data_IF_849222378745
#
_entry.id   IF_849222378745
#
_cell.length_a   1.000
_cell.length_b   1.000
_cell.length_c   1.000
_cell.angle_alpha   90.00
_cell.angle_beta   90.00
_cell.angle_gamma   90.00
#
_symmetry.space_group_name_H-M   'P 1'
#
loop_
_entity.id
_entity.type
_entity.pdbx_description
1 polymer ?
#
# COMPACT_ATOMS: atom_id res chain seq x y z
N UNK A 1 -3.12 35.93 22.03
CA UNK A 1 -2.93 34.41 21.85
C UNK A 1 -2.84 34.19 20.39
N UNK A 2 -2.97 34.73 19.42
CA UNK A 2 -3.17 34.49 18.09
C UNK A 2 -1.54 34.34 17.62
N UNK A 3 -0.38 34.77 18.16
CA UNK A 3 0.48 34.06 17.17
C UNK A 3 1.29 33.27 17.17
N UNK A 4 0.87 32.25 18.39
CA UNK A 4 1.40 31.13 18.59
C UNK A 4 1.14 29.79 17.68
N UNK A 5 -0.64 30.09 17.17
CA UNK A 5 -0.97 29.18 16.64
C UNK A 5 -0.88 29.06 15.06
N UNK A 6 -0.69 30.75 14.88
CA UNK A 6 -0.24 30.79 13.08
C UNK A 6 0.94 30.31 13.09
N UNK A 7 1.88 30.56 14.04
CA UNK A 7 3.60 29.52 13.89
C UNK A 7 3.72 28.68 13.70
N UNK A 8 2.71 27.38 14.02
CA UNK A 8 2.65 26.27 14.09
C UNK A 8 1.96 25.39 12.44
N UNK A 9 1.06 26.15 12.00
CA UNK A 9 0.56 25.83 11.27
C UNK A 9 1.49 25.89 9.65
N UNK A 10 2.42 27.11 9.94
CA UNK A 10 3.35 27.48 8.99
C UNK A 10 4.14 26.98 9.12
N UNK A 11 4.70 26.35 10.20
CA UNK A 11 5.65 25.28 10.32
C UNK A 11 5.89 23.96 9.39
N UNK A 12 4.45 23.50 9.56
CA UNK A 12 3.90 22.12 8.98
C UNK A 12 3.48 22.38 7.32
N UNK A 13 2.68 23.72 7.03
CA UNK A 13 3.13 24.05 5.98
C UNK A 13 4.31 24.13 5.27
N UNK A 14 5.05 25.12 5.53
CA UNK A 14 6.61 24.91 4.75
C UNK A 14 7.70 23.22 4.79
N UNK A 15 7.00 23.07 5.71
CA UNK A 15 7.67 21.23 6.01
C UNK A 15 7.08 20.01 4.69
N UNK A 16 5.64 20.62 4.74
CA UNK A 16 4.87 19.82 3.18
C UNK A 16 5.29 20.53 2.27
N UNK A 17 6.05 21.87 1.78
CA UNK A 17 6.28 22.73 1.25
C UNK A 17 7.54 22.08 0.84
N UNK A 18 8.20 22.03 1.51
CA UNK A 18 9.51 21.26 1.37
C UNK A 18 9.88 19.96 0.98
N UNK A 19 8.97 19.17 1.46
CA UNK A 19 8.69 17.96 0.85
C UNK A 19 8.00 17.66 -0.51
N UNK A 20 6.96 18.34 -0.89
CA UNK A 20 6.96 18.43 -1.96
C UNK A 20 8.09 18.87 -3.16
N UNK A 21 8.37 19.87 -2.72
CA UNK A 21 9.44 20.57 -3.96
C UNK A 21 10.72 19.62 -3.75
N UNK A 22 11.11 18.79 -3.00
CA UNK A 22 12.43 17.79 -2.69
C UNK A 22 11.72 16.46 -3.90
N UNK A 23 10.54 16.06 -3.61
CA UNK A 23 9.71 15.25 -4.47
C UNK A 23 9.70 15.33 -5.70
N UNK A 24 9.52 17.44 -6.01
CA UNK A 24 9.81 17.17 -7.22
C UNK A 24 10.71 17.60 -8.48
N UNK A 25 12.06 17.95 -7.36
CA UNK A 25 13.13 17.98 -7.32
C UNK A 25 14.19 16.91 -8.00
N UNK A 26 13.71 15.51 -7.26
CA UNK A 26 13.75 14.18 -7.59
C UNK A 26 13.04 13.77 -8.68
N UNK A 27 12.13 13.96 -9.01
CA UNK A 27 11.08 13.40 -10.38
C UNK A 27 12.16 14.12 -11.78
N UNK A 28 12.29 15.43 -11.09
CA UNK A 28 13.09 16.12 -12.05
C UNK A 28 14.45 15.22 -12.39
N UNK A 29 14.87 15.20 -11.55
CA UNK A 29 16.40 14.28 -11.64
C UNK A 29 16.54 12.82 -12.02
N UNK A 30 15.18 12.58 -11.76
CA UNK A 30 14.97 10.94 -12.28
C UNK A 30 14.56 11.19 -14.07
N UNK A 31 13.76 12.24 -14.37
CA UNK A 31 14.08 12.64 -15.94
C UNK A 31 14.66 13.22 -16.76
N UNK A 32 15.57 13.97 -16.06
CA UNK A 32 16.93 13.70 -16.39
C UNK A 32 18.02 12.78 -16.70
N UNK A 33 17.83 12.11 -16.04
CA UNK A 33 18.88 10.52 -15.69
C UNK A 33 18.16 9.64 -17.10
N UNK A 34 16.87 9.91 -16.89
CA UNK A 34 16.00 8.89 -17.89
C UNK A 34 16.70 9.27 -19.70
N UNK A 35 16.24 10.83 -19.45
CA UNK A 35 17.05 11.29 -20.74
C UNK A 35 18.09 11.12 -21.27
N UNK A 36 19.13 11.49 -20.02
CA UNK A 36 20.57 11.05 -20.70
C UNK A 36 21.25 8.91 -20.47
N UNK A 37 20.12 8.51 -20.31
CA UNK A 37 19.88 7.07 -20.37
C UNK A 37 19.35 7.03 -21.67
N UNK A 38 18.69 7.29 -22.42
CA UNK A 38 18.19 7.66 -23.53
C UNK A 38 18.73 8.07 -25.05
N UNK A 39 19.45 9.22 -24.70
CA UNK A 39 20.75 9.66 -24.98
C UNK A 39 21.42 8.75 -25.30
N UNK A 40 22.38 8.39 -24.52
CA UNK A 40 23.56 7.29 -24.25
C UNK A 40 22.95 5.60 -25.02
N UNK A 41 21.81 5.44 -24.91
CA UNK A 41 21.51 4.63 -25.69
C UNK A 41 20.91 4.67 -27.38
N UNK A 42 20.87 5.71 -27.04
CA UNK A 42 20.65 6.06 -28.75
C UNK A 42 22.29 6.36 -29.36
N UNK A 43 23.38 6.86 -28.60
CA UNK A 43 24.64 7.04 -28.79
C UNK A 43 25.01 5.45 -29.19
N UNK A 44 24.93 4.47 -28.20
CA UNK A 44 25.49 3.16 -27.96
C UNK A 44 25.18 2.23 -29.39
N UNK A 45 23.46 2.72 -29.52
CA UNK A 45 23.17 1.93 -30.98
C UNK A 45 23.37 2.72 -31.89
N UNK A 46 23.60 3.89 -31.90
CA UNK A 46 24.49 4.74 -33.01
C UNK A 46 25.36 4.31 -33.86
N UNK A 47 26.23 4.12 -32.33
CA UNK A 47 27.88 4.12 -32.83
C UNK A 47 28.08 3.03 -34.03
N UNK A 48 27.24 1.81 -34.28
CA UNK A 48 27.58 0.79 -35.37
C UNK A 48 26.99 0.90 -36.48
N UNK A 49 25.68 2.51 -36.88
CA UNK A 49 26.41 3.17 -38.04
C UNK A 49 25.16 2.76 -38.48
N UNK A 50 24.05 3.95 -38.74
CA UNK A 50 23.21 3.58 -39.83
C UNK A 50 21.39 3.12 -39.22
N UNK A 51 21.18 4.04 -38.39
CA UNK A 51 19.72 4.09 -38.19
C UNK A 51 19.08 4.43 -39.34
N UNK A 52 18.99 5.35 -40.42
CA UNK A 52 18.32 5.34 -41.46
C UNK A 52 18.57 3.98 -42.56
N UNK A 53 19.81 3.05 -42.78
CA UNK A 53 20.09 2.17 -43.66
C UNK A 53 19.17 1.09 -42.92
N UNK A 54 19.04 0.77 -41.44
CA UNK A 54 18.20 -0.41 -40.86
C UNK A 54 17.04 -0.15 -41.28
N UNK A 55 16.33 1.18 -41.36
CA UNK A 55 15.08 0.77 -41.27
C UNK A 55 14.53 1.21 -43.00
N UNK A 56 15.79 1.55 -43.81
CA UNK A 56 15.30 1.49 -45.28
C UNK A 56 15.44 -0.50 -45.74
N UNK A 57 15.95 -1.17 -45.35
CA UNK A 57 16.43 -2.72 -45.81
C UNK A 57 15.08 -3.11 -44.72
N UNK A 58 14.11 -3.60 -46.01
CA UNK A 58 13.08 -4.62 -45.39
C UNK A 58 13.63 -6.04 -45.16
N UNK A 59 14.32 -6.49 -44.00
CA UNK A 59 14.52 -7.72 -43.25
C UNK A 59 14.53 -7.61 -41.74
N UNK A 60 13.49 -8.13 -41.55
CA UNK A 60 13.01 -8.25 -40.19
C UNK A 60 13.94 -9.28 -38.55
N UNK A 61 15.24 -8.57 -38.89
CA UNK A 61 16.03 -9.60 -37.87
C UNK A 61 16.38 -8.06 -37.00
N UNK A 62 16.35 -8.10 -35.49
CA UNK A 62 16.25 -7.27 -34.36
C UNK A 62 17.57 -6.81 -34.79
N UNK A 63 18.05 -5.62 -34.44
CA UNK A 63 19.63 -5.55 -33.90
C UNK A 63 19.84 -5.75 -33.18
N UNK A 64 21.57 -7.02 -33.44
CA UNK A 64 22.44 -7.61 -32.46
C UNK A 64 22.52 -6.46 -30.63
N UNK A 65 22.12 -6.06 -30.08
CA UNK A 65 22.34 -5.97 -28.92
C UNK A 65 23.26 -6.46 -27.89
N UNK A 66 24.41 -6.14 -27.56
CA UNK A 66 25.36 -7.26 -26.51
C UNK A 66 23.97 -7.30 -25.27
N UNK A 67 24.32 -8.49 -24.86
CA UNK A 67 23.77 -9.72 -24.10
C UNK A 67 24.12 -8.87 -22.60
N UNK A 68 25.61 -7.77 -22.11
CA UNK A 68 25.28 -7.02 -21.10
C UNK A 68 24.39 -5.88 -21.07
N UNK A 69 24.25 -5.18 -21.84
CA UNK A 69 23.36 -4.38 -22.50
C UNK A 69 22.22 -4.23 -22.21
N UNK A 70 21.04 -5.71 -22.84
CA UNK A 70 20.02 -6.01 -22.53
C UNK A 70 19.70 -6.32 -20.81
N UNK A 71 20.72 -7.00 -20.31
CA UNK A 71 20.21 -7.35 -19.08
C UNK A 71 20.49 -6.23 -18.08
N UNK A 72 21.51 -5.07 -18.24
CA UNK A 72 21.13 -4.25 -17.58
C UNK A 72 19.56 -2.99 -17.81
N UNK A 73 18.87 -3.23 -19.34
CA UNK A 73 18.36 -2.73 -19.68
C UNK A 73 17.10 -3.28 -18.92
N UNK A 74 16.93 -4.67 -18.52
CA UNK A 74 15.95 -5.37 -17.98
C UNK A 74 15.67 -4.99 -16.18
N UNK A 75 17.18 -5.07 -16.35
CA UNK A 75 17.59 -4.53 -14.42
C UNK A 75 16.82 -2.85 -14.06
N UNK A 76 16.53 -2.27 -15.10
CA UNK A 76 16.07 -0.86 -14.81
C UNK A 76 14.79 -1.06 -15.00
N UNK A 77 14.53 -1.36 -16.39
CA UNK A 77 12.78 -1.91 -16.08
C UNK A 77 11.99 -2.50 -15.42
N UNK A 78 12.87 -3.48 -14.30
CA UNK A 78 12.38 -4.27 -13.73
C UNK A 78 12.21 -3.28 -12.17
N UNK A 79 13.08 -2.33 -12.11
CA UNK A 79 13.26 -1.26 -11.05
C UNK A 79 12.14 -0.53 -11.08
N UNK A 80 12.00 0.08 -12.60
CA UNK A 80 10.80 0.73 -12.45
C UNK A 80 9.44 0.12 -12.24
N UNK A 81 9.29 -1.28 -12.43
CA UNK A 81 8.24 -1.82 -12.11
C UNK A 81 8.15 -2.13 -10.61
N UNK A 82 9.17 -1.89 -9.93
CA UNK A 82 9.11 -2.23 -8.19
C UNK A 82 8.72 -0.53 -8.00
N UNK A 83 9.47 0.44 -8.38
CA UNK A 83 8.74 1.67 -8.29
C UNK A 83 7.65 2.49 -8.26
N UNK A 84 7.13 2.23 -9.65
CA UNK A 84 5.31 1.74 -9.79
C UNK A 84 4.20 1.47 -8.60
N UNK A 85 4.93 0.26 -8.24
CA UNK A 85 4.15 -0.72 -7.49
C UNK A 85 4.24 0.23 -5.87
N UNK A 86 5.20 0.71 -5.59
CA UNK A 86 5.76 1.33 -4.49
C UNK A 86 5.13 2.55 -4.11
N UNK A 87 5.15 3.40 -5.31
CA UNK A 87 3.75 4.67 -5.28
C UNK A 87 2.69 4.42 -5.45
N UNK A 88 2.29 3.11 -6.23
CA UNK A 88 0.94 2.92 -5.92
C UNK A 88 0.22 2.48 -4.51
N UNK A 89 1.08 1.41 -3.87
CA UNK A 89 0.78 1.12 -2.37
C UNK A 89 0.80 2.56 -1.56
N UNK A 90 2.13 3.11 -1.78
CA UNK A 90 2.54 4.58 -0.78
C UNK A 90 1.19 5.34 -1.21
N UNK A 91 1.01 5.73 -2.00
CA UNK A 91 -0.91 6.55 -2.44
C UNK A 91 -1.53 5.68 -1.66
N UNK A 92 -2.02 4.98 -2.00
CA UNK A 92 -3.13 4.19 -1.16
C UNK A 92 -3.38 4.20 0.42
N UNK A 93 -1.53 3.83 0.75
CA UNK A 93 -1.27 3.75 2.14
C UNK A 93 -1.93 5.18 3.24
N UNK A 94 -1.26 6.36 2.52
CA UNK A 94 -1.41 7.28 2.47
C UNK A 94 -2.82 7.76 2.53
N UNK A 95 -3.56 7.69 2.09
CA UNK A 95 -5.03 7.81 1.71
C UNK A 95 -5.61 7.48 2.75
N UNK A 96 -5.43 5.60 2.97
CA UNK A 96 -6.09 5.16 4.02
C UNK A 96 -6.03 5.84 5.78
N UNK A 97 -4.53 5.56 6.19
CA UNK A 97 -3.91 6.51 6.75
C UNK A 97 -4.74 8.11 7.22
N UNK A 98 -4.87 9.01 5.99
CA UNK A 98 -5.20 10.43 6.10
C UNK A 98 -6.63 9.98 6.53
N UNK A 99 -7.34 9.10 5.98
CA UNK A 99 -8.79 9.06 6.10
C UNK A 99 -9.46 8.50 7.49
N UNK A 100 -8.61 7.66 7.93
CA UNK A 100 -8.45 7.01 9.56
C UNK A 100 -8.06 7.44 10.42
N UNK A 101 -7.08 8.33 10.51
CA UNK A 101 -5.84 8.98 11.27
C UNK A 101 -7.39 10.04 12.14
N UNK A 102 -6.80 9.74 13.54
CA UNK A 102 -7.63 10.15 14.77
C UNK A 102 -7.71 11.93 14.57
N UNK A 103 -6.94 12.49 14.07
CA UNK A 103 -6.50 13.91 14.10
C UNK A 103 -7.26 14.38 12.85
N UNK A 104 -7.64 13.81 11.77
CA UNK A 104 -8.39 14.32 10.87
C UNK A 104 -9.98 13.84 11.12
N UNK A 105 -10.41 12.79 11.74
CA UNK A 105 -11.39 12.74 12.81
C UNK A 105 -12.02 13.47 13.22
N UNK A 106 -10.99 14.02 14.48
CA UNK A 106 -11.65 15.12 15.16
C UNK A 106 -11.76 16.80 14.76
N UNK A 107 -10.76 16.82 13.28
CA UNK A 107 -10.58 17.95 12.52
C UNK A 107 -12.04 18.14 12.02
N UNK A 108 -12.41 17.52 11.40
CA UNK A 108 -13.83 17.05 10.62
C UNK A 108 -15.10 17.23 11.59
N UNK A 109 -15.07 16.64 13.15
CA UNK A 109 -16.07 16.79 13.65
C UNK A 109 -15.70 18.78 14.38
N UNK A 110 -14.69 18.76 14.53
CA UNK A 110 -14.94 20.69 14.62
C UNK A 110 -14.99 21.06 13.65
N UNK A 111 -14.84 21.28 12.83
CA UNK A 111 -15.61 22.03 11.11
C UNK A 111 -16.74 21.80 11.15
N UNK A 112 -17.33 20.63 11.15
CA UNK A 112 -19.06 20.24 11.19
C UNK A 112 -19.73 21.31 11.88
N UNK A 113 -19.03 21.17 13.96
CA UNK A 113 -19.65 21.90 14.42
C UNK A 113 -19.50 23.63 14.17
N UNK A 114 -18.35 24.31 13.84
CA UNK A 114 -18.34 25.19 13.61
C UNK A 114 -19.29 25.91 12.69
N UNK A 115 -19.67 25.10 11.48
CA UNK A 115 -20.41 25.56 10.18
C UNK A 115 -22.28 25.30 10.68
N UNK A 116 -22.83 24.93 12.07
CA UNK A 116 -24.07 24.73 12.35
C UNK A 116 -24.27 24.61 14.17
N UNK A 117 -25.13 25.60 14.04
CA UNK A 117 -26.02 25.81 15.38
C UNK A 117 -25.80 23.92 16.13
N UNK A 118 -26.84 23.13 15.45
CA UNK A 118 -26.75 21.96 15.93
C UNK A 118 -25.34 21.16 15.78
N UNK A 119 -24.41 21.35 15.15
CA UNK A 119 -22.96 20.70 15.18
C UNK A 119 -22.75 21.51 16.22
N UNK A 120 -22.82 22.02 17.15
CA UNK A 120 -22.21 22.93 18.15
C UNK A 120 -22.74 22.25 19.37
N UNK A 121 -23.77 22.17 19.34
CA UNK A 121 -24.13 21.21 20.27
C UNK A 121 -23.99 20.22 20.43
N UNK A 122 -24.08 19.33 19.75
CA UNK A 122 -23.98 18.03 19.17
C UNK A 122 -21.81 17.30 19.53
N UNK A 123 -20.88 18.46 19.24
CA UNK A 123 -19.61 18.48 18.80
C UNK A 123 -18.93 17.96 20.45
N UNK A 124 -19.10 18.20 21.44
CA UNK A 124 -18.42 17.21 22.48
C UNK A 124 -18.89 15.80 22.77
N UNK A 125 -20.35 15.50 22.73
CA UNK A 125 -20.91 13.84 22.65
C UNK A 125 -19.98 13.63 21.26
N UNK A 126 -19.86 13.90 20.00
CA UNK A 126 -19.31 13.13 18.79
C UNK A 126 -18.05 12.93 19.36
N UNK A 127 -17.05 14.54 19.76
CA UNK A 127 -15.55 13.84 20.18
C UNK A 127 -15.59 13.03 21.28
N UNK A 128 -16.51 12.53 22.03
CA UNK A 128 -16.25 11.76 23.07
C UNK A 128 -16.31 10.34 23.00
N UNK A 129 -17.50 10.12 21.45
CA UNK A 129 -17.28 8.98 20.80
C UNK A 129 -16.42 8.64 20.03
N UNK A 130 -15.66 9.32 19.48
CA UNK A 130 -14.21 9.20 18.23
C UNK A 130 -13.70 8.88 19.64
N UNK A 131 -12.97 10.03 20.35
CA UNK A 131 -12.22 9.42 21.59
C UNK A 131 -12.55 7.57 22.21
N UNK A 132 -13.72 7.51 22.49
CA UNK A 132 -14.27 6.53 23.21
C UNK A 132 -13.77 5.20 22.12
N UNK A 133 -14.20 5.37 20.96
CA UNK A 133 -13.96 3.76 19.90
C UNK A 133 -12.95 4.16 19.79
N UNK A 134 -11.96 4.62 19.93
CA UNK A 134 -10.05 4.54 19.63
C UNK A 134 -9.87 3.45 21.00
N UNK A 135 -10.53 3.68 22.33
CA UNK A 135 -10.17 3.82 23.57
C UNK A 135 -10.59 2.13 24.03
N UNK A 136 -11.74 1.21 23.20
CA UNK A 136 -12.63 0.68 23.27
C UNK A 136 -12.23 -0.64 22.54
N UNK A 137 -11.02 -1.52 22.92
CA UNK A 137 -10.33 -2.38 22.60
C UNK A 137 -10.81 -4.21 23.06
N UNK A 138 -11.82 -4.29 24.04
CA UNK A 138 -12.44 -5.25 24.51
C UNK A 138 -13.67 -5.78 23.23
N UNK A 139 -13.55 -7.33 22.41
CA UNK A 139 -14.42 -7.68 22.00
C UNK A 139 -15.39 -8.01 22.79
N UNK A 140 -16.98 -7.69 22.19
CA UNK A 140 -18.33 -8.08 23.00
C UNK A 140 -18.32 -9.59 23.04
N UNK A 141 -19.24 -10.03 24.08
CA UNK A 141 -19.47 -11.61 23.91
C UNK A 141 -20.55 -12.40 22.91
N UNK A 142 -21.21 -10.94 22.61
CA UNK A 142 -22.12 -10.86 21.39
C UNK A 142 -21.03 -11.75 19.90
N UNK A 143 -19.92 -11.05 19.80
CA UNK A 143 -19.37 -11.32 18.53
C UNK A 143 -18.13 -12.79 18.87
N UNK A 144 -18.53 -13.24 20.13
CA UNK A 144 -17.41 -14.58 20.28
C UNK A 144 -16.78 -14.27 21.63
N UNK A 145 -16.20 -13.23 22.22
CA UNK A 145 -15.37 -12.73 22.91
C UNK A 145 -13.87 -12.29 22.04
N UNK A 146 -13.11 -13.17 22.95
CA UNK A 146 -11.13 -12.39 22.16
C UNK A 146 -11.09 -13.41 20.64
N UNK A 147 -12.12 -14.75 20.82
CA UNK A 147 -11.37 -15.38 19.46
C UNK A 147 -12.90 -15.36 18.21
N UNK A 148 -13.40 -14.34 18.95
CA UNK A 148 -14.06 -14.23 17.59
C UNK A 148 -14.99 -15.38 17.09
N UNK A 149 -15.50 -16.35 17.58
CA UNK A 149 -15.81 -17.34 17.49
C UNK A 149 -16.97 -17.39 16.14
N UNK A 150 -17.88 -16.84 17.13
CA UNK A 150 -19.16 -16.59 16.35
C UNK A 150 -19.20 -15.94 15.57
N UNK A 151 -18.47 -14.86 15.07
CA UNK A 151 -18.34 -14.53 13.79
C UNK A 151 -17.56 -15.36 12.65
N UNK A 152 -16.60 -15.95 12.95
CA UNK A 152 -16.39 -17.18 12.27
C UNK A 152 -17.00 -18.13 11.96
N UNK A 153 -18.30 -18.93 12.88
CA UNK A 153 -19.27 -19.44 12.83
C UNK A 153 -20.29 -18.98 11.36
N UNK A 154 -20.88 -17.61 11.41
CA UNK A 154 -21.56 -16.88 11.08
C UNK A 154 -20.84 -16.51 9.45
N UNK A 155 -19.69 -16.50 9.64
CA UNK A 155 -19.46 -16.49 8.27
C UNK A 155 -19.29 -17.59 7.37
N UNK A 156 -19.16 -19.03 8.55
CA UNK A 156 -19.38 -20.54 7.54
C UNK A 156 -20.41 -20.81 7.35
N UNK A 157 -21.63 -20.19 7.71
CA UNK A 157 -23.03 -20.44 7.37
C UNK A 157 -23.56 -19.65 6.61
N UNK A 158 -23.12 -18.08 6.51
CA UNK A 158 -24.04 -17.05 5.51
C UNK A 158 -22.54 -16.06 4.95
N UNK A 159 -21.18 -16.50 4.74
CA UNK A 159 -20.48 -15.55 3.84
C UNK A 159 -20.13 -14.37 4.79
N UNK A 160 -19.42 -13.51 3.79
CA UNK A 160 -19.47 -12.45 3.94
C UNK A 160 -20.39 -10.70 4.62
N UNK A 161 -21.46 -11.29 3.87
CA UNK A 161 -22.38 -10.40 3.40
C UNK A 161 -23.63 -10.85 5.04
N UNK A 162 -23.50 -12.05 5.80
CA UNK A 162 -23.84 -12.10 7.47
C UNK A 162 -23.11 -12.00 8.67
N UNK A 163 -21.77 -11.95 8.05
CA UNK A 163 -21.03 -10.83 8.91
C UNK A 163 -20.78 -9.83 8.96
N UNK A 164 -21.13 -8.83 7.51
CA UNK A 164 -21.46 -7.84 7.69
C UNK A 164 -22.70 -7.38 8.69
N UNK A 165 -23.60 -8.41 8.21
CA UNK A 165 -24.98 -7.75 9.05
C UNK A 165 -25.03 -7.90 10.50
N UNK A 166 -24.00 -9.22 11.03
CA UNK A 166 -23.90 -9.38 11.93
C UNK A 166 -22.82 -8.05 13.21
N UNK A 167 -22.20 -7.37 12.02
CA UNK A 167 -21.49 -6.00 12.86
C UNK A 167 -21.77 -5.07 12.66
N UNK A 168 -23.01 -4.62 11.64
CA UNK A 168 -23.83 -3.55 11.70
C UNK A 168 -24.96 -3.43 12.92
N UNK A 169 -25.22 -4.70 13.23
CA UNK A 169 -25.89 -4.29 14.88
C UNK A 169 -25.72 -4.07 15.95
N UNK A 170 -24.28 -4.06 16.16
CA UNK A 170 -23.82 -4.22 17.12
C UNK A 170 -22.50 -2.88 16.81
N UNK A 171 -22.57 -1.42 18.13
CA UNK A 171 -21.67 -0.09 17.73
C UNK A 171 -20.35 -0.76 18.14
N UNK A 172 -19.67 -1.28 17.27
CA UNK A 172 -18.34 -1.58 17.35
C UNK A 172 -17.36 -0.50 17.14
N UNK A 173 -15.68 -0.45 17.58
CA UNK A 173 -14.97 0.40 17.12
C UNK A 173 -14.33 -0.40 15.89
N UNK A 174 -13.66 0.77 15.27
CA UNK A 174 -12.94 0.13 14.01
C UNK A 174 -12.16 -0.65 14.06
N UNK A 175 -11.24 -0.87 15.35
CA UNK A 175 -10.39 -1.94 15.73
C UNK A 175 -10.61 -3.23 16.15
N UNK A 176 -11.53 -3.18 16.52
CA UNK A 176 -12.67 -4.64 16.87
C UNK A 176 -13.32 -5.30 15.56
N UNK A 177 -13.79 -4.03 14.83
CA UNK A 177 -14.43 -5.06 13.79
C UNK A 177 -12.59 -5.31 12.54
N UNK A 178 -11.72 -4.78 11.94
CA UNK A 178 -10.46 -4.66 11.67
C UNK A 178 -10.15 -6.48 12.36
N UNK A 179 -10.21 -6.84 13.60
CA UNK A 179 -9.74 -7.81 14.40
C UNK A 179 -10.78 -9.05 13.72
N UNK A 180 -12.17 -8.42 13.64
CA UNK A 180 -13.55 -9.61 13.66
C UNK A 180 -13.16 -9.90 12.01
N UNK A 181 -12.38 -9.50 11.13
CA UNK A 181 -12.42 -10.03 10.33
C UNK A 181 -10.75 -10.82 9.66
N UNK A 182 -10.02 -10.19 10.23
CA UNK A 182 -8.79 -10.91 10.90
C UNK A 182 -8.68 -12.04 11.39
N UNK A 183 -9.71 -13.00 12.17
CA UNK A 183 -10.22 -13.56 12.88
C UNK A 183 -10.89 -14.69 11.37
N UNK A 184 -11.93 -14.11 10.74
CA UNK A 184 -12.42 -14.61 9.43
C UNK A 184 -11.27 -15.33 8.84
N UNK A 185 -10.42 -14.37 8.23
CA UNK A 185 -9.08 -14.62 7.38
C UNK A 185 -8.58 -15.90 7.78
N UNK A 186 -8.16 -15.73 9.37
CA UNK A 186 -7.38 -16.59 9.82
C UNK A 186 -8.18 -18.26 9.11
N UNK A 187 -9.19 -18.27 9.39
CA UNK A 187 -9.99 -19.44 9.67
C UNK A 187 -10.35 -19.60 7.84
N UNK A 188 -9.86 -19.33 6.96
CA UNK A 188 -9.70 -19.52 6.02
C UNK A 188 -8.47 -19.86 4.78
N UNK A 189 -7.21 -19.65 5.84
CA UNK A 189 -6.18 -19.99 5.39
C UNK A 189 -5.43 -21.57 4.47
N UNK A 190 -6.59 -22.35 4.82
CA UNK A 190 -6.06 -23.61 4.37
C UNK A 190 -7.45 -23.88 3.19
N UNK A 191 -8.33 -22.84 2.69
CA UNK A 191 -9.41 -22.89 1.88
C UNK A 191 -9.04 -22.46 0.53
N UNK A 192 -8.91 -21.16 0.80
CA UNK A 192 -8.79 -20.24 -0.54
C UNK A 192 -8.04 -19.11 -0.09
N UNK A 193 -6.96 -18.54 -0.76
CA UNK A 193 -5.18 -18.22 -0.65
C UNK A 193 -6.61 -16.18 -1.29
N UNK A 194 -7.43 -16.03 -2.36
CA UNK A 194 -8.06 -15.14 -2.61
C UNK A 194 -8.84 -14.58 -2.05
N UNK A 195 -9.73 -15.68 -1.25
CA UNK A 195 -10.60 -15.17 -0.15
C UNK A 195 -9.89 -14.32 1.16
N UNK A 196 -8.51 -15.62 1.76
CA UNK A 196 -7.69 -14.69 2.73
C UNK A 196 -7.64 -13.30 2.34
N UNK A 197 -7.26 -12.88 1.42
CA UNK A 197 -6.21 -11.31 0.91
C UNK A 197 -7.54 -10.67 0.93
N UNK A 198 -8.72 -10.95 0.57
CA UNK A 198 -10.17 -10.11 0.33
C UNK A 198 -10.04 -9.73 1.69
N UNK A 199 -10.40 -10.39 2.80
CA UNK A 199 -10.71 -10.60 3.85
C UNK A 199 -9.47 -9.56 5.03
N UNK A 200 -8.61 -10.17 4.37
CA UNK A 200 -7.04 -9.42 4.93
C UNK A 200 -7.04 -8.02 4.93
N UNK A 201 -7.28 -7.81 3.53
CA UNK A 201 -7.48 -5.74 3.17
C UNK A 201 -8.48 -5.49 3.47
N UNK A 202 -9.49 -5.51 3.80
CA UNK A 202 -10.46 -5.63 4.55
C UNK A 202 -10.27 -5.14 5.68
N UNK A 203 -9.58 -6.12 6.47
CA UNK A 203 -9.14 -6.22 7.48
C UNK A 203 -8.42 -4.90 8.20
N UNK A 204 -7.37 -4.77 7.10
CA UNK A 204 -6.40 -3.55 7.15
C UNK A 204 -6.73 -1.95 6.53
N UNK A 205 -7.42 -1.80 5.65
CA UNK A 205 -8.30 -0.91 5.07
C UNK A 205 -9.66 0.13 6.44
N UNK A 206 -9.91 -0.88 7.33
CA UNK A 206 -10.43 -0.72 8.49
C UNK A 206 -9.41 -0.14 9.57
N UNK A 207 -8.06 -0.48 9.97
CA UNK A 207 -7.29 -0.03 10.43
C UNK A 207 -5.90 -0.60 10.02
N UNK A 208 -5.35 0.67 9.31
CA UNK A 208 -4.16 0.62 8.86
C UNK A 208 -3.22 0.27 9.74
N UNK A 209 -2.81 -0.75 10.34
CA UNK A 209 -1.49 -0.39 11.21
C UNK A 209 -0.43 -1.92 10.96
N UNK A 210 0.92 -1.45 11.06
CA UNK A 210 2.12 -2.02 10.98
C UNK A 210 2.02 -3.47 10.71
N UNK A 211 1.23 -4.13 11.96
CA UNK A 211 1.42 -5.53 12.05
C UNK A 211 0.44 -6.03 10.64
N UNK A 212 -0.59 -5.47 10.65
CA UNK A 212 -1.42 -5.97 10.07
C UNK A 212 -1.48 -5.65 8.27
N UNK A 213 -0.39 -4.71 8.19
CA UNK A 213 0.08 -4.56 6.88
C UNK A 213 1.21 -5.71 6.65
N UNK A 214 2.22 -5.83 7.74
CA UNK A 214 3.29 -7.28 7.46
C UNK A 214 2.03 -8.43 7.53
N UNK A 215 0.77 -8.37 8.19
CA UNK A 215 0.62 -10.10 7.60
C UNK A 215 -0.19 -10.36 6.23
N UNK A 216 -0.81 -8.93 5.83
CA UNK A 216 -1.44 -8.55 4.38
C UNK A 216 -0.80 -8.82 3.50
N UNK A 217 1.47 -8.21 3.49
CA UNK A 217 1.76 -8.16 2.71
C UNK A 217 2.45 -10.21 2.53
N UNK A 218 2.51 -10.87 3.69
CA UNK A 218 2.68 -11.75 3.85
C UNK A 218 1.16 -13.00 3.20
N UNK A 219 -0.01 -12.53 3.48
CA UNK A 219 -0.59 -13.25 2.44
C UNK A 219 -0.93 -13.44 0.84
N UNK A 220 -0.41 -11.94 0.32
CA UNK A 220 -0.19 -11.65 -0.04
C UNK A 220 0.43 -12.58 -1.54
N UNK A 221 1.83 -13.03 -1.22
CA UNK A 221 2.79 -13.26 -1.27
C UNK A 221 2.43 -14.84 -1.24
N UNK A 222 2.07 -15.29 -0.41
CA UNK A 222 1.36 -16.80 -0.41
C UNK A 222 0.73 -16.98 -1.42
N UNK A 223 -0.20 -16.13 -2.22
CA UNK A 223 -0.98 -16.05 -3.66
C UNK A 223 -0.20 -15.68 -4.74
N UNK A 224 0.54 -15.35 -4.45
CA UNK A 224 1.59 -15.08 -5.89
C UNK A 224 1.54 -13.47 -6.35
N UNK A 225 0.80 -12.49 -5.31
CA UNK A 225 0.72 -11.20 -5.39
C UNK A 225 2.01 -10.70 -5.07
N UNK A 226 3.17 -10.87 -5.96
CA UNK A 226 4.32 -10.68 -5.30
C UNK A 226 4.76 -9.07 -5.22
N UNK A 227 4.26 -8.06 -6.78
CA UNK A 227 4.95 -6.78 -6.47
C UNK A 227 4.17 -5.99 -5.00
N UNK A 228 2.38 -6.05 -4.97
CA UNK A 228 1.96 -5.80 -3.95
C UNK A 228 2.51 -5.67 -2.87
N UNK A 229 3.14 -7.17 -2.23
CA UNK A 229 3.82 -7.71 -1.40
C UNK A 229 4.98 -7.35 -1.15
N UNK A 230 5.56 -6.74 -2.12
CA UNK A 230 7.34 -6.44 -1.88
C UNK A 230 6.90 -4.95 -1.62
N UNK A 231 5.95 -4.24 -2.05
CA UNK A 231 5.22 -2.81 -1.64
C UNK A 231 5.00 -2.81 -0.39
N UNK A 232 4.32 -3.18 -0.06
CA UNK A 232 3.90 -3.51 1.46
C UNK A 232 5.02 -3.41 2.52
N UNK A 233 5.56 -4.41 2.15
CA UNK A 233 7.13 -5.02 3.59
C UNK A 233 7.84 -3.77 3.03
N UNK A 234 8.25 -3.17 2.11
CA UNK A 234 9.09 -2.29 1.65
C UNK A 234 8.91 -1.18 2.39
N UNK A 235 7.45 -0.58 2.54
CA UNK A 235 6.74 0.15 3.19
C UNK A 235 6.67 0.03 4.78
N UNK A 236 6.99 -0.49 5.50
CA UNK A 236 6.76 -1.17 6.93
C UNK A 236 7.43 0.34 7.44
N UNK A 237 7.17 0.36 8.96
CA UNK A 237 8.28 1.00 9.48
C UNK A 237 9.76 0.81 10.06
N UNK A 238 10.80 0.98 10.04
CA UNK A 238 11.88 0.71 10.22
C UNK A 238 11.76 -0.39 12.01
N UNK A 239 11.25 0.38 13.04
CA UNK A 239 10.69 -0.33 13.89
C UNK A 239 9.85 -1.47 14.32
N UNK A 240 9.87 -2.05 13.20
CA UNK A 240 8.59 -2.90 12.78
C UNK A 240 10.01 -4.46 13.39
N UNK A 241 9.14 -5.35 14.43
CA UNK A 241 9.86 -6.60 14.76
C UNK A 241 9.59 -7.48 14.01
N UNK A 242 10.50 -8.39 13.80
CA UNK A 242 10.36 -9.78 13.00
C UNK A 242 10.81 -10.32 13.47
N UNK A 243 10.04 -11.72 13.60
CA UNK A 243 11.06 -13.29 14.25
C UNK A 243 11.59 -13.76 13.31
N UNK A 244 12.97 -14.35 13.23
CA UNK A 244 13.68 -15.16 12.58
C UNK A 244 12.76 -15.92 11.56
N UNK A 245 12.00 -16.38 11.57
CA UNK A 245 10.89 -17.22 10.28
C UNK A 245 10.21 -16.38 9.60
N UNK A 246 9.77 -15.06 10.19
CA UNK A 246 9.67 -13.68 9.26
C UNK A 246 10.75 -13.13 8.48
N UNK A 247 11.84 -13.13 9.35
CA UNK A 247 12.96 -12.81 8.21
C UNK A 247 13.42 -13.37 7.16
N UNK A 248 13.40 -14.53 7.59
CA UNK A 248 13.65 -15.92 6.06
C UNK A 248 12.38 -16.14 5.26
N UNK A 249 11.00 -15.50 5.51
CA UNK A 249 9.97 -15.84 4.66
C UNK A 249 9.98 -13.83 3.68
N UNK A 250 10.45 -13.08 4.50
CA UNK A 250 10.73 -11.67 4.02
C UNK A 250 11.84 -11.58 3.13
N UNK A 251 12.74 -12.34 3.13
CA UNK A 251 14.21 -12.67 2.35
C UNK A 251 13.73 -13.34 0.76
N UNK A 252 12.98 -14.46 0.78
CA UNK A 252 12.36 -15.10 0.26
C UNK A 252 11.40 -14.75 -0.55
N UNK A 253 10.33 -13.41 0.03
CA UNK A 253 9.39 -12.94 -0.42
C UNK A 253 9.89 -11.43 -1.68
N UNK A 254 10.78 -11.07 -1.11
CA UNK A 254 11.93 -9.87 -1.77
C UNK A 254 12.65 -10.36 -3.12
N UNK A 255 13.31 -11.83 -3.34
CA UNK A 255 13.66 -12.21 -4.03
C UNK A 255 13.08 -12.40 -5.32
N UNK A 256 11.56 -13.17 -4.57
CA UNK A 256 10.64 -14.02 -6.01
C UNK A 256 10.37 -12.67 -6.55
N UNK A 257 10.52 -11.42 -5.73
CA UNK A 257 9.37 -10.43 -6.36
C UNK A 257 10.37 -9.79 -7.62
N UNK A 258 11.63 -9.94 -6.99
CA UNK A 258 12.76 -9.34 -7.96
C UNK A 258 12.50 -10.38 -9.10
N UNK A 259 12.85 -11.88 -9.14
CA UNK A 259 12.89 -12.51 -10.04
C UNK A 259 11.31 -12.12 -11.06
N UNK A 260 10.07 -12.04 -10.42
CA UNK A 260 9.25 -11.57 -10.96
C UNK A 260 9.38 -10.55 -11.89
N UNK A 261 9.93 -9.50 -11.39
CA UNK A 261 9.83 -8.34 -12.03
C UNK A 261 11.12 -8.65 -13.36
N UNK A 262 11.85 -9.17 -12.92
CA UNK A 262 12.92 -9.69 -14.01
C UNK A 262 12.17 -9.85 -15.48
N UNK A 263 11.44 -11.16 -14.76
CA UNK A 263 10.91 -11.90 -15.75
C UNK A 263 9.88 -10.94 -16.37
N UNK A 264 9.32 -10.00 -16.00
CA UNK A 264 8.03 -9.38 -16.74
C UNK A 264 8.93 -8.53 -17.97
N UNK A 265 10.06 -7.59 -17.27
CA UNK A 265 11.22 -7.25 -18.02
C UNK A 265 11.20 -7.48 -19.25
N UNK A 266 11.66 -8.55 -19.04
CA UNK A 266 12.18 -9.91 -20.27
C UNK A 266 10.82 -9.74 -21.44
N UNK A 267 9.89 -9.96 -20.64
CA UNK A 267 8.66 -10.28 -21.80
C UNK A 267 8.22 -9.01 -22.54
N UNK A 268 8.02 -7.74 -21.77
CA UNK A 268 7.88 -6.68 -22.42
C UNK A 268 8.22 -6.26 -23.38
N UNK A 269 10.17 -6.69 -23.15
CA UNK A 269 11.11 -6.29 -24.11
C UNK A 269 10.44 -7.25 -25.56
N UNK A 270 10.15 -8.71 -25.08
CA UNK A 270 10.37 -9.57 -26.47
C UNK A 270 8.98 -9.61 -27.20
N UNK A 271 7.65 -8.87 -26.66
CA UNK A 271 6.62 -8.62 -26.99
C UNK A 271 6.60 -7.05 -27.58
N UNK A 272 7.74 -6.15 -27.72
CA UNK A 272 7.61 -4.93 -28.37
C UNK A 272 8.57 -4.91 -30.09
#
# INVERSE_FOLDING_TARGET
MSKVSSCGEQVLEQEREAQIKLLSDENRLLFDHLELLQRELVCVLGDDGNIYAAVSHGTGAKPAVSEDVLDYLFEALAENIRCQALVEVQTHLFFLKSQRALENQLGRILIDAAGSVSGFISAPVSLWRAWRQNRNTSAPKTLGGKSFERVVQVYASGGQAAVETLLSHVPLSLSIQASAWTAVARSQLQVDSKVVINLARRAYELEPLPFRQKWLAFRLYEAGELLEAEALISLLPEDMVFSESEEQQMLSLKNAAQQYRFDQARQMYETT
#
